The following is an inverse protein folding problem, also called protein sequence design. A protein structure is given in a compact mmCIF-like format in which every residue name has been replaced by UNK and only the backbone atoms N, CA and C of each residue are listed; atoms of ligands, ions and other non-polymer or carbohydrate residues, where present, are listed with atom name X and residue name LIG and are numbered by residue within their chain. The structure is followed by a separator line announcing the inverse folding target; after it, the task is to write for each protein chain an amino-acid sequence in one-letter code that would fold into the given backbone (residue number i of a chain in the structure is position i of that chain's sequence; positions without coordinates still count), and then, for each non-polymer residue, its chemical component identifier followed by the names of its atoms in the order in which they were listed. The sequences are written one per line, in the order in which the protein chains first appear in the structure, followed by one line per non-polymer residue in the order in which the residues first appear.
data_IF_015184148120
#
_entry.id   IF_015184148120
#
_cell.length_a   1.000
_cell.length_b   1.000
_cell.length_c   1.000
_cell.angle_alpha   90.00
_cell.angle_beta   90.00
_cell.angle_gamma   90.00
#
_symmetry.space_group_name_H-M   'P 1'
#
loop_
_entity.id
_entity.type
_entity.pdbx_description
1 polymer ?
#
# COMPACT_ATOMS: atom_id res chain seq x y z
N UNK A 1 38.59 20.41 -4.21
CA UNK A 1 37.31 19.11 -4.74
C UNK A 1 36.71 19.74 -4.27
N UNK A 2 35.87 19.50 -5.30
CA UNK A 2 34.17 20.04 -5.38
C UNK A 2 33.48 19.00 -4.73
N UNK A 3 32.78 18.60 -3.33
CA UNK A 3 31.81 17.66 -3.34
C UNK A 3 30.91 17.79 -4.03
N UNK A 4 30.81 16.60 -4.32
CA UNK A 4 30.01 15.76 -5.41
C UNK A 4 28.81 16.10 -4.43
N UNK A 5 27.70 16.96 -5.68
CA UNK A 5 26.29 16.95 -4.93
C UNK A 5 25.59 15.83 -4.62
N UNK A 6 25.35 15.91 -3.07
CA UNK A 6 24.18 14.82 -3.02
C UNK A 6 22.59 14.99 -2.47
N UNK A 7 21.51 14.80 -3.58
CA UNK A 7 20.04 15.44 -3.27
C UNK A 7 19.97 15.34 -1.31
N UNK A 8 18.89 16.14 -1.53
CA UNK A 8 18.92 15.64 0.04
C UNK A 8 17.69 14.59 0.27
N UNK A 9 16.85 14.04 1.53
CA UNK A 9 16.54 13.42 1.58
C UNK A 9 14.95 13.55 0.97
N UNK A 10 14.50 14.56 0.52
CA UNK A 10 13.27 14.91 -0.34
C UNK A 10 13.22 14.56 -1.43
N UNK A 11 14.60 14.91 -2.06
CA UNK A 11 14.79 14.95 -2.98
C UNK A 11 14.86 14.00 -3.90
N UNK A 12 15.48 13.05 -3.01
CA UNK A 12 15.95 11.53 -2.93
C UNK A 12 14.93 10.51 -3.38
N UNK A 13 13.86 11.18 -1.79
CA UNK A 13 12.71 10.01 -2.18
C UNK A 13 11.86 10.35 -2.95
N UNK A 14 11.42 11.35 -3.60
CA UNK A 14 10.59 12.20 -4.79
C UNK A 14 11.19 11.84 -5.80
N UNK A 15 12.44 11.94 -6.10
CA UNK A 15 12.81 11.29 -7.41
C UNK A 15 13.13 10.35 -7.52
N UNK A 16 13.02 9.08 -6.94
CA UNK A 16 13.09 7.26 -6.75
C UNK A 16 11.61 7.20 -6.60
N UNK A 17 10.65 7.85 -6.27
CA UNK A 17 9.24 7.59 -6.24
C UNK A 17 8.36 8.18 -7.94
N UNK A 18 9.45 8.69 -8.38
CA UNK A 18 8.75 9.81 -10.02
C UNK A 18 9.21 9.27 -10.42
N UNK A 19 10.69 8.25 -10.28
CA UNK A 19 10.91 7.21 -11.41
C UNK A 19 10.46 5.76 -11.15
N UNK A 20 10.00 5.55 -10.23
CA UNK A 20 9.42 3.64 -9.79
C UNK A 20 7.89 4.47 -10.90
N UNK A 21 7.30 5.25 -10.26
CA UNK A 21 5.85 6.00 -11.03
C UNK A 21 5.57 5.94 -12.55
N UNK A 22 7.01 6.65 -12.77
CA UNK A 22 6.85 6.74 -14.20
C UNK A 22 7.19 5.90 -14.94
N UNK A 23 8.04 4.68 -14.66
CA UNK A 23 8.34 3.11 -14.59
C UNK A 23 7.05 2.28 -14.83
N UNK A 24 6.55 2.35 -13.92
CA UNK A 24 5.14 1.75 -13.70
C UNK A 24 3.83 1.95 -15.02
N UNK A 25 3.74 3.75 -15.24
CA UNK A 25 2.80 4.08 -16.18
C UNK A 25 3.39 3.71 -17.72
N UNK A 26 5.39 3.68 -17.91
CA UNK A 26 5.25 3.18 -18.74
C UNK A 26 5.20 1.80 -19.27
N UNK A 27 5.12 0.72 -18.51
CA UNK A 27 5.32 -0.54 -18.47
C UNK A 27 3.79 -0.55 -18.94
N UNK A 28 2.57 -0.03 -18.55
CA UNK A 28 1.23 -0.09 -18.71
C UNK A 28 0.43 -0.06 -19.39
N UNK A 29 1.30 0.96 -20.37
CA UNK A 29 1.11 1.97 -21.53
C UNK A 29 1.41 0.89 -22.68
N UNK A 30 2.62 0.09 -22.51
CA UNK A 30 3.07 -1.07 -23.31
C UNK A 30 2.86 -2.00 -23.16
N UNK A 31 2.14 -2.65 -22.16
CA UNK A 31 1.84 -3.85 -21.79
C UNK A 31 0.29 -3.67 -21.25
N UNK A 32 -0.47 -3.29 -20.90
CA UNK A 32 -1.50 -2.83 -20.55
C UNK A 32 -1.87 -3.51 -18.84
N UNK A 33 -2.78 -4.21 -18.84
CA UNK A 33 -3.40 -4.86 -17.41
C UNK A 33 -2.40 -6.22 -17.19
N UNK A 34 -1.72 -6.73 -18.22
CA UNK A 34 -0.47 -7.81 -18.25
C UNK A 34 0.08 -7.75 -16.50
N UNK A 35 0.40 -9.21 -16.47
CA UNK A 35 1.53 -9.07 -15.26
C UNK A 35 2.78 -8.22 -15.43
N UNK A 36 2.84 -7.21 -15.93
CA UNK A 36 4.91 -6.84 -16.53
C UNK A 36 4.60 -5.39 -15.81
N UNK A 37 3.58 -4.67 -15.59
CA UNK A 37 3.68 -3.48 -14.56
C UNK A 37 3.24 -3.59 -12.97
N UNK A 38 2.99 -4.98 -12.81
CA UNK A 38 3.47 -5.07 -11.48
C UNK A 38 4.23 -5.28 -11.15
N UNK A 39 5.01 -6.19 -11.85
CA UNK A 39 6.89 -7.11 -11.71
C UNK A 39 7.83 -5.46 -11.72
N UNK A 40 7.56 -4.85 -12.66
CA UNK A 40 8.25 -3.54 -12.63
C UNK A 40 7.94 -2.72 -11.25
N UNK A 41 6.44 -2.61 -10.65
CA UNK A 41 6.75 -2.17 -9.18
C UNK A 41 7.09 -3.14 -7.99
N UNK A 42 7.09 -4.19 -8.29
CA UNK A 42 7.36 -4.80 -7.59
C UNK A 42 9.34 -4.65 -7.39
N UNK A 43 9.70 -5.09 -8.17
CA UNK A 43 11.38 -4.87 -8.66
C UNK A 43 11.64 -3.52 -8.17
N UNK A 44 11.01 -2.32 -8.48
CA UNK A 44 11.51 -1.07 -8.24
C UNK A 44 11.17 -1.02 -6.79
N UNK A 45 10.38 -1.24 -6.06
CA UNK A 45 9.95 -0.42 -4.92
C UNK A 45 11.29 -1.74 -4.10
N UNK A 46 11.33 -3.07 -4.40
CA UNK A 46 12.59 -3.09 -3.67
C UNK A 46 13.75 -2.93 -3.17
N UNK A 47 14.36 -2.84 -5.47
CA UNK A 47 15.80 -2.42 -5.68
C UNK A 47 16.00 -1.02 -5.76
N UNK A 48 15.00 0.05 -5.89
CA UNK A 48 15.34 0.81 -6.28
C UNK A 48 15.83 2.23 -4.86
N UNK A 49 15.31 1.78 -3.93
CA UNK A 49 16.25 2.18 -2.44
C UNK A 49 17.05 1.87 -1.89
N UNK A 50 17.92 0.68 -2.57
CA UNK A 50 19.15 0.08 -2.80
C UNK A 50 20.20 0.86 -2.65
N UNK A 51 20.22 1.43 -4.20
CA UNK A 51 21.54 2.55 -4.32
C UNK A 51 21.38 3.86 -3.36
N UNK A 52 20.49 4.49 -2.89
CA UNK A 52 21.23 5.39 -2.17
C UNK A 52 21.31 4.72 -0.47
N UNK A 53 20.84 3.36 -0.12
CA UNK A 53 20.90 2.81 1.32
C UNK A 53 22.11 2.11 0.77
N UNK A 54 22.73 2.07 -0.12
CA UNK A 54 24.14 1.49 -0.12
C UNK A 54 25.40 2.28 0.08
N UNK A 55 25.36 3.40 -0.66
CA UNK A 55 26.20 4.84 -0.25
C UNK A 55 25.80 5.12 0.95
N UNK A 56 25.02 5.05 2.07
CA UNK A 56 24.60 5.31 3.31
C UNK A 56 25.46 3.92 4.07
N UNK A 57 25.49 2.76 4.03
CA UNK A 57 26.07 1.83 4.71
C UNK A 57 24.70 1.10 5.19
N UNK A 58 23.61 1.17 4.74
CA UNK A 58 22.62 0.75 5.01
C UNK A 58 21.74 -0.40 4.38
N UNK A 59 21.10 -0.97 4.93
CA UNK A 59 20.16 -2.27 4.59
C UNK A 59 18.96 -2.39 4.90
N UNK A 60 17.81 -3.19 4.17
CA UNK A 60 16.77 -3.23 4.64
C UNK A 60 16.30 -3.58 6.11
N UNK A 61 17.13 -4.01 6.55
CA UNK A 61 16.69 -3.57 8.82
C UNK A 61 16.53 -2.46 9.29
N UNK A 62 17.31 -1.53 8.60
CA UNK A 62 17.60 -0.23 9.05
C UNK A 62 16.27 0.40 8.60
N UNK A 63 15.30 0.45 7.35
CA UNK A 63 14.34 0.59 7.05
C UNK A 63 13.07 -0.40 7.66
N UNK A 64 13.37 -1.14 8.51
CA UNK A 64 11.92 -1.81 9.43
C UNK A 64 11.67 -3.33 9.05
N UNK A 65 12.63 -3.94 8.09
CA UNK A 65 12.65 -5.44 7.22
C UNK A 65 13.23 -6.16 8.09
N UNK A 66 12.17 -6.50 9.45
CA UNK A 66 13.10 -7.21 10.29
C UNK A 66 11.93 -7.80 11.62
N UNK A 67 12.65 -9.12 11.73
CA UNK A 67 11.44 -9.92 11.73
C UNK A 67 11.81 -9.40 14.07
N UNK A 68 12.66 -8.39 14.44
CA UNK A 68 12.61 -8.43 15.92
C UNK A 68 11.70 -8.50 16.68
N UNK A 69 10.86 -7.63 16.11
CA UNK A 69 9.06 -7.22 16.54
C UNK A 69 8.14 -8.27 16.32
N UNK A 70 8.28 -9.30 15.16
CA UNK A 70 7.51 -10.03 15.17
C UNK A 70 5.90 -10.31 16.21
N UNK A 71 6.38 -10.58 17.11
CA UNK A 71 4.89 -10.71 18.06
C UNK A 71 4.25 -9.51 18.00
N UNK A 72 5.01 -8.26 18.27
CA UNK A 72 4.25 -7.22 18.19
C UNK A 72 3.50 -6.90 16.83
N UNK A 73 4.31 -7.53 15.93
CA UNK A 73 3.14 -6.79 14.36
C UNK A 73 2.67 -7.65 14.14
N UNK A 74 2.42 -9.26 14.56
CA UNK A 74 1.47 -10.01 14.69
C UNK A 74 0.18 -10.07 15.30
N UNK A 75 0.40 -9.29 16.62
CA UNK A 75 -0.58 -8.58 17.66
C UNK A 75 -1.33 -7.57 17.10
N UNK A 76 -0.74 -6.57 16.20
CA UNK A 76 -1.20 -5.74 15.71
C UNK A 76 -2.15 -5.94 14.28
N UNK A 77 -1.45 -6.51 13.47
CA UNK A 77 -1.99 -7.20 12.35
C UNK A 77 -3.63 -8.14 12.86
N UNK A 78 -3.53 -8.92 13.59
CA UNK A 78 -4.69 -9.74 14.60
C UNK A 78 -5.58 -8.38 15.34
N UNK A 79 -4.93 -7.85 15.44
CA UNK A 79 -5.97 -6.70 16.47
C UNK A 79 -6.52 -5.90 15.70
N UNK A 80 -6.26 -5.24 14.52
CA UNK A 80 -5.98 -4.59 13.80
C UNK A 80 -7.68 -5.09 12.15
N UNK A 81 -7.12 -6.33 11.72
CA UNK A 81 -8.59 -7.37 11.52
C UNK A 81 -9.58 -7.36 12.34
N UNK A 82 -9.21 -7.61 13.37
CA UNK A 82 -10.58 -7.94 13.75
C UNK A 82 -11.32 -6.72 13.94
N UNK A 83 -10.74 -5.75 14.16
CA UNK A 83 -11.56 -4.38 13.85
C UNK A 83 -12.37 -3.91 13.07
N UNK A 84 -11.20 -3.63 11.70
CA UNK A 84 -11.28 -3.47 10.43
C UNK A 84 -11.85 -4.26 9.58
N UNK A 85 -12.13 -5.71 9.32
CA UNK A 85 -12.64 -6.47 8.35
C UNK A 85 -14.58 -6.60 8.88
N UNK A 86 -14.65 -6.31 9.93
CA UNK A 86 -16.06 -6.21 10.12
C UNK A 86 -16.82 -5.49 9.92
N UNK A 87 -16.06 -3.90 10.32
CA UNK A 87 -16.41 -2.80 10.28
C UNK A 87 -16.46 -2.69 8.27
N UNK A 88 -15.97 -2.61 7.47
CA UNK A 88 -15.28 -3.01 6.43
C UNK A 88 -16.45 -4.06 5.62
N UNK A 89 -16.56 -5.19 6.27
CA UNK A 89 -17.61 -5.99 5.46
C UNK A 89 -19.25 -5.44 5.74
N UNK A 90 -19.37 -4.38 6.81
CA UNK A 90 -20.69 -3.81 6.70
C UNK A 90 -20.52 -2.47 5.73
N UNK A 91 -19.68 -1.92 6.12
CA UNK A 91 -19.48 -0.84 4.80
C UNK A 91 -19.61 -1.22 3.17
N UNK A 92 -19.20 -2.50 2.95
CA UNK A 92 -19.05 -2.76 1.34
C UNK A 92 -19.58 -3.30 1.34
N UNK A 93 -21.12 -4.28 1.92
CA UNK A 93 -22.34 -3.97 2.16
C UNK A 93 -23.25 -3.56 1.48
N UNK A 94 -22.74 -2.37 2.61
CA UNK A 94 -24.14 -1.07 2.44
C UNK A 94 -23.68 -0.42 1.45
N UNK A 95 -22.64 -0.01 0.52
CA UNK A 95 -21.86 0.29 -0.72
C UNK A 95 -22.33 -0.45 -1.81
N UNK A 96 -22.50 -2.01 -1.71
CA UNK A 96 -23.03 -2.23 -3.01
C UNK A 96 -24.75 -2.46 -3.19
N UNK A 97 -25.64 -1.76 -1.72
CA UNK A 97 -27.05 -1.61 -2.31
C UNK A 97 -26.87 0.06 -2.54
N UNK A 98 -26.01 0.71 -2.36
CA UNK A 98 -25.68 2.34 -2.46
C UNK A 98 -25.70 2.30 -3.92
N UNK A 99 -24.70 1.89 -4.28
CA UNK A 99 -23.71 2.05 -5.65
C UNK A 99 -24.43 1.70 -6.97
N UNK A 100 -25.94 1.13 -7.45
CA UNK A 100 -27.13 1.26 -8.08
C UNK A 100 -27.80 2.67 -7.79
N UNK A 101 -27.49 3.38 -7.11
CA UNK A 101 -28.49 4.52 -6.53
C UNK A 101 -28.07 5.61 -7.09
N UNK A 102 -26.83 5.49 -7.35
CA UNK A 102 -26.29 6.45 -7.89
C UNK A 102 -25.97 6.67 -9.55
N UNK A 103 -25.66 7.91 -10.45
CA UNK A 103 -25.63 8.13 -11.83
C UNK A 103 -24.71 7.00 -12.48
N UNK A 104 -24.97 6.67 -13.17
CA UNK A 104 -24.20 5.58 -13.79
C UNK A 104 -22.83 5.85 -13.93
N UNK A 105 -22.48 7.52 -14.41
CA UNK A 105 -20.77 7.75 -14.71
C UNK A 105 -20.19 8.16 -13.20
N UNK A 106 -21.28 8.44 -12.28
CA UNK A 106 -20.53 8.43 -11.07
C UNK A 106 -20.10 7.05 -10.00
N UNK A 107 -21.19 6.14 -10.83
CA UNK A 107 -20.63 5.11 -10.09
C UNK A 107 -19.55 3.68 -10.55
N UNK A 108 -19.38 4.32 -11.48
CA UNK A 108 -18.02 3.65 -12.98
C UNK A 108 -16.69 4.57 -12.14
N UNK A 109 -16.87 5.74 -11.62
CA UNK A 109 -15.82 6.73 -11.31
C UNK A 109 -15.22 6.33 -9.53
N UNK A 110 -15.94 5.76 -8.99
CA UNK A 110 -15.92 5.20 -7.49
C UNK A 110 -15.96 4.06 -7.22
N UNK A 111 -16.26 3.18 -8.47
CA UNK A 111 -15.99 1.58 -7.76
C UNK A 111 -16.09 0.94 -9.18
N UNK A 112 -15.22 -0.23 -9.64
CA UNK A 112 -14.81 -1.05 -10.31
C UNK A 112 -16.15 -1.99 -10.43
N UNK A 113 -17.22 -2.47 -9.51
CA UNK A 113 -18.17 -3.59 -9.27
C UNK A 113 -18.93 -2.79 -10.53
N UNK A 114 -19.78 -4.25 -11.16
CA UNK A 114 -20.95 -4.11 -11.65
C UNK A 114 -21.74 -5.29 -11.79
N UNK A 115 -23.13 -4.71 -12.09
CA UNK A 115 -24.03 -6.11 -11.74
C UNK A 115 -24.57 -6.11 -10.72
N UNK A 116 -25.82 -7.63 -10.57
CA UNK A 116 -26.18 -6.88 -9.14
C UNK A 116 -25.15 -7.89 -8.32
N UNK A 117 -25.67 -7.51 -6.83
CA UNK A 117 -25.02 -8.30 -5.66
C UNK A 117 -25.72 -8.73 -5.26
N UNK A 118 -25.05 -10.08 -4.45
CA UNK A 118 -25.43 -11.24 -3.83
C UNK A 118 -25.09 -11.66 -3.37
N UNK A 119 -24.86 -11.77 -1.93
CA UNK A 119 -23.92 -12.71 -1.09
C UNK A 119 -24.22 -13.58 -1.04
N UNK A 120 -22.84 -14.26 -1.70
CA UNK A 120 -23.00 -15.74 -1.10
C UNK A 120 -21.08 -16.14 -1.12
N UNK A 121 -20.62 -16.55 0.26
CA UNK A 121 -19.82 -16.86 0.50
C UNK A 121 -18.74 -17.69 -0.64
N UNK A 122 -17.94 -17.03 -0.97
CA UNK A 122 -17.22 -17.70 -1.98
C UNK A 122 -15.41 -17.47 -1.82
N UNK A 123 -14.55 -18.57 -1.85
CA UNK A 123 -12.99 -18.02 -1.81
C UNK A 123 -12.74 -17.98 -3.70
N UNK A 124 -11.77 -16.62 -3.99
CA UNK A 124 -10.93 -16.46 -5.17
C UNK A 124 -10.79 -18.03 -5.77
N UNK A 125 -10.76 -18.75 -6.85
CA UNK A 125 -10.17 -19.72 -7.59
C UNK A 125 -8.63 -19.56 -6.99
N UNK A 126 -7.73 -20.31 -6.88
CA UNK A 126 -6.45 -20.57 -6.50
C UNK A 126 -6.16 -19.79 -5.59
N UNK A 127 -6.68 -19.29 -4.65
CA UNK A 127 -6.32 -18.62 -3.42
C UNK A 127 -4.99 -19.16 -2.58
N UNK A 128 -4.64 -19.87 -2.27
CA UNK A 128 -3.39 -20.03 -1.91
C UNK A 128 -1.86 -18.99 -2.45
N UNK A 129 -2.38 -19.39 -3.85
CA UNK A 129 -1.19 -18.35 -5.07
C UNK A 129 -1.74 -16.78 -4.55
N UNK A 130 -2.93 -16.17 -4.61
CA UNK A 130 -3.44 -15.21 -3.87
C UNK A 130 -2.59 -14.75 -2.97
N UNK A 131 -2.47 -15.43 -1.70
CA UNK A 131 -2.04 -15.54 -0.53
C UNK A 131 -0.34 -15.16 -0.90
N UNK A 132 0.67 -16.06 -1.80
CA UNK A 132 1.94 -15.72 -1.93
C UNK A 132 1.79 -14.33 -2.53
N UNK A 133 1.14 -13.85 -3.55
CA UNK A 133 1.10 -13.02 -4.50
C UNK A 133 0.90 -11.75 -3.86
N UNK A 134 -0.23 -11.57 -3.09
CA UNK A 134 -0.42 -10.29 -2.27
C UNK A 134 0.52 -10.28 -1.16
N UNK A 135 1.04 -11.17 -0.24
CA UNK A 135 2.33 -10.51 0.61
C UNK A 135 3.68 -10.60 -0.16
N UNK A 136 4.13 -11.19 -0.85
CA UNK A 136 5.75 -11.30 -1.62
C UNK A 136 5.75 -10.33 -2.70
N UNK A 137 4.62 -10.07 -3.33
CA UNK A 137 4.57 -9.87 -4.54
C UNK A 137 4.35 -8.18 -4.62
N UNK A 138 3.21 -7.86 -4.24
CA UNK A 138 2.35 -6.66 -3.51
C UNK A 138 2.68 -5.81 -2.24
N UNK A 139 1.97 -6.56 -1.17
CA UNK A 139 2.50 -6.05 0.41
C UNK A 139 3.58 -5.71 0.91
N UNK A 140 4.80 -6.56 0.72
CA UNK A 140 6.04 -6.40 1.16
C UNK A 140 6.98 -5.72 0.13
N UNK A 141 6.68 -5.42 -1.22
CA UNK A 141 7.53 -4.40 -1.75
C UNK A 141 7.05 -2.74 -1.59
N UNK A 142 5.58 -2.81 -1.64
CA UNK A 142 5.27 -1.75 -1.49
C UNK A 142 5.34 -0.97 -0.21
N UNK A 143 5.12 -1.56 1.24
CA UNK A 143 5.25 -2.12 2.34
C UNK A 143 6.88 -0.95 2.89
N UNK A 144 7.75 -2.00 2.34
CA UNK A 144 9.51 -1.57 2.17
C UNK A 144 9.22 -0.23 1.07
N UNK A 145 8.88 0.39 0.77
CA UNK A 145 9.03 1.14 -0.41
C UNK A 145 8.53 2.49 0.14
N UNK A 146 7.30 2.31 1.03
CA UNK A 146 6.85 3.26 1.03
C UNK A 146 6.85 3.28 2.66
N UNK A 147 6.94 2.35 3.30
CA UNK A 147 6.74 2.46 4.74
C UNK A 147 7.79 2.66 5.53
N UNK A 148 8.99 1.52 5.27
CA UNK A 148 10.07 1.36 5.60
C UNK A 148 10.71 2.84 4.84
N UNK A 149 11.03 3.03 3.77
CA UNK A 149 12.10 3.50 2.94
C UNK A 149 11.77 5.16 3.25
N UNK A 150 10.44 5.22 2.20
CA UNK A 150 10.13 6.96 2.08
C UNK A 150 9.94 7.57 2.98
N UNK A 151 9.07 7.25 4.19
CA UNK A 151 8.49 7.80 5.55
C UNK A 151 9.88 7.78 6.43
N UNK A 152 10.28 6.89 6.33
CA UNK A 152 11.78 6.68 7.01
C UNK A 152 12.68 8.19 6.99
N UNK A 153 12.74 8.50 5.88
CA UNK A 153 13.27 9.48 5.12
C UNK A 153 13.17 10.35 5.21
N UNK A 154 11.89 10.67 5.09
CA UNK A 154 10.53 12.26 4.94
C UNK A 154 11.34 12.24 6.75
N UNK A 155 11.21 11.64 7.55
CA UNK A 155 10.78 11.48 8.93
C UNK A 155 12.18 12.33 9.14
N UNK A 156 13.37 11.87 8.69
CA UNK A 156 14.66 12.01 8.74
C UNK A 156 14.76 13.65 8.73
N UNK A 157 14.39 14.28 7.30
CA UNK A 157 14.02 15.48 7.05
C UNK A 157 12.92 16.28 8.19
N UNK A 158 11.95 15.88 8.21
CA UNK A 158 11.06 16.11 9.02
C UNK A 158 11.17 15.68 10.05
N UNK A 159 11.68 15.99 10.78
CA UNK A 159 11.22 15.00 12.35
C UNK A 159 9.88 15.44 13.06
N UNK A 160 9.28 16.42 12.75
CA UNK A 160 8.28 17.32 14.04
C UNK A 160 6.93 16.26 13.33
N UNK A 161 5.87 16.36 14.25
CA UNK A 161 4.60 15.99 14.26
C UNK A 161 3.80 15.98 15.75
N UNK A 162 2.81 15.95 16.04
CA UNK A 162 2.05 15.32 17.18
C UNK A 162 1.12 14.21 17.26
N UNK A 163 1.30 13.63 18.71
CA UNK A 163 1.70 12.71 19.22
C UNK A 163 0.00 12.26 19.19
N UNK A 164 -0.56 11.06 18.62
CA UNK A 164 -2.06 10.67 18.26
C UNK A 164 -1.91 9.00 18.57
N UNK A 165 -2.68 8.88 18.84
CA UNK A 165 -2.91 7.08 19.04
C UNK A 165 -1.50 6.63 19.63
N UNK A 166 -0.61 7.50 20.71
CA UNK A 166 0.83 6.80 20.89
C UNK A 166 1.63 6.96 19.97
N UNK A 167 1.62 7.53 18.51
CA UNK A 167 2.78 7.84 17.57
C UNK A 167 2.81 9.25 17.35
N UNK A 168 3.92 9.38 16.75
CA UNK A 168 3.85 11.05 16.09
C UNK A 168 3.88 10.75 14.57
N UNK A 169 2.72 11.55 14.56
CA UNK A 169 2.04 11.63 12.82
C UNK A 169 2.68 13.26 12.28
N UNK A 170 3.39 12.96 11.53
CA UNK A 170 3.82 14.55 10.98
C UNK A 170 3.64 14.65 8.94
N UNK A 171 4.80 15.28 8.87
CA UNK A 171 4.03 15.73 7.65
C UNK A 171 4.57 14.70 6.19
N UNK A 172 5.97 14.09 7.06
CA UNK A 172 6.47 12.17 6.69
C UNK A 172 5.16 11.45 6.17
N UNK A 173 4.71 11.25 7.57
CA UNK A 173 3.24 10.24 6.96
C UNK A 173 2.36 10.90 6.49
N UNK A 174 1.78 11.56 6.39
CA UNK A 174 0.69 12.04 5.01
C UNK A 174 1.16 12.26 4.13
N UNK A 175 2.54 12.55 3.81
CA UNK A 175 3.11 12.70 2.59
C UNK A 175 2.81 11.53 1.98
N UNK A 176 3.91 10.63 2.80
CA UNK A 176 3.58 9.14 1.89
C UNK A 176 2.45 8.62 1.95
N UNK A 177 1.69 8.68 2.78
CA UNK A 177 0.15 8.47 2.12
C UNK A 177 -0.90 8.73 1.40
N UNK A 178 -0.54 10.04 1.05
CA UNK A 178 -0.83 10.66 -0.17
C UNK A 178 -0.11 10.17 -1.63
N UNK A 179 1.13 10.13 -1.17
CA UNK A 179 2.00 9.57 -2.59
C UNK A 179 1.85 8.29 -3.00
N UNK A 180 1.16 7.18 -2.10
CA UNK A 180 0.90 5.82 -1.93
C UNK A 180 -0.61 5.58 -2.90
N UNK A 181 -0.99 6.93 -2.00
CA UNK A 181 -2.92 6.91 -3.38
C UNK A 181 -2.54 7.36 -4.68
N UNK A 182 -1.56 8.21 -5.25
CA UNK A 182 -1.10 8.91 -5.92
C UNK A 182 -0.63 7.75 -7.42
N UNK A 183 0.50 6.79 -6.31
CA UNK A 183 1.08 6.04 -7.14
C UNK A 183 0.29 5.02 -7.68
N UNK A 184 -1.08 4.86 -6.99
CA UNK A 184 -2.35 3.77 -7.35
C UNK A 184 -2.76 4.64 -8.96
N UNK A 185 -2.89 5.62 -9.40
CA UNK A 185 -3.27 6.44 -10.96
C UNK A 185 -2.08 5.60 -11.98
N UNK A 186 -1.76 5.15 -11.57
CA UNK A 186 -0.54 4.50 -12.29
C UNK A 186 -1.05 3.65 -14.11
N UNK A 187 -2.35 3.23 -13.46
CA UNK A 187 -3.61 2.59 -14.07
C UNK A 187 -4.60 2.92 -14.82
N UNK A 188 -4.42 4.43 -14.79
CA UNK A 188 -5.83 5.02 -15.08
C UNK A 188 -7.05 5.07 -14.18
N UNK A 189 -7.15 4.68 -13.23
CA UNK A 189 -8.21 4.02 -12.48
C UNK A 189 -8.76 5.66 -10.86
N UNK A 190 -9.72 6.07 -11.40
CA UNK A 190 -9.65 6.96 -9.82
C UNK A 190 -10.34 6.25 -8.41
N UNK A 191 -10.97 5.74 -8.77
CA UNK A 191 -10.99 4.85 -7.37
C UNK A 191 -10.15 4.18 -6.30
N UNK A 192 -9.09 3.97 -7.11
CA UNK A 192 -7.83 3.62 -6.06
C UNK A 192 -7.33 4.20 -5.49
N UNK A 193 -7.51 5.67 -5.73
CA UNK A 193 -7.06 6.70 -4.34
C UNK A 193 -7.43 6.49 -3.38
N UNK A 194 -8.56 5.41 -3.17
CA UNK A 194 -9.22 5.51 -2.03
C UNK A 194 -8.39 4.69 -0.95
N UNK A 195 -7.23 3.85 -1.55
CA UNK A 195 -6.02 3.49 -0.70
C UNK A 195 -5.54 4.02 0.26
N UNK A 196 -5.69 5.75 0.13
CA UNK A 196 -5.36 7.26 0.99
C UNK A 196 -5.39 6.08 2.31
N UNK A 197 -6.58 5.78 2.35
CA UNK A 197 -7.59 5.52 3.95
C UNK A 197 -6.60 4.14 4.65
N UNK A 198 -6.46 2.66 3.90
CA UNK A 198 -5.55 1.89 4.53
C UNK A 198 -4.51 2.46 4.77
N UNK A 199 -3.96 3.13 3.62
CA UNK A 199 -2.22 3.75 3.86
C UNK A 199 -1.76 4.28 4.99
N UNK A 200 -2.95 5.50 5.91
CA UNK A 200 -2.82 6.03 6.66
C UNK A 200 -2.59 4.75 8.11
N UNK A 201 -3.20 3.85 8.03
CA UNK A 201 -3.28 2.52 9.12
C UNK A 201 -1.95 2.08 8.75
N UNK A 202 -1.49 1.68 7.88
CA UNK A 202 -0.13 0.96 7.67
C UNK A 202 0.94 1.82 7.97
N UNK A 203 1.04 3.00 7.91
CA UNK A 203 1.53 3.82 7.89
C UNK A 203 2.21 4.17 9.89
N UNK A 204 0.63 4.08 11.02
CA UNK A 204 0.74 3.69 12.16
C UNK A 204 1.19 3.14 12.41
N UNK A 205 1.02 1.55 12.00
CA UNK A 205 1.65 0.68 11.94
C UNK A 205 3.10 0.51 12.61
N UNK A 206 3.61 1.23 10.79
CA UNK A 206 5.12 1.02 10.96
C UNK A 206 6.15 2.15 12.26
N UNK A 207 5.30 3.59 12.23
CA UNK A 207 5.51 4.35 13.49
C UNK A 207 5.33 3.45 14.87
N UNK A 208 4.49 2.67 15.04
CA UNK A 208 4.10 1.81 16.65
C UNK A 208 5.03 0.94 16.50
N UNK A 209 5.57 0.26 15.72
CA UNK A 209 6.63 -1.00 15.46
C UNK A 209 7.73 -0.88 15.30
N UNK A 210 7.72 -0.14 14.68
CA UNK A 210 9.41 0.06 13.49
C UNK A 210 9.87 -0.94 12.80
N UNK A 211 8.43 -1.53 12.48
CA UNK A 211 8.78 -2.83 11.24
C UNK A 211 7.87 -2.22 10.54
N UNK A 212 7.75 -2.61 9.38
CA UNK A 212 6.92 -2.87 8.07
C UNK A 212 6.35 -4.46 7.89
N UNK A 213 6.74 -5.35 8.71
CA UNK A 213 5.81 -7.01 8.70
C UNK A 213 4.27 -7.00 9.34
N UNK A 214 4.36 -6.46 10.03
CA UNK A 214 2.73 -6.12 10.46
C UNK A 214 1.77 -5.55 9.49
N UNK A 215 2.42 -4.43 8.95
CA UNK A 215 1.78 -3.34 7.93
C UNK A 215 1.38 -4.85 6.40
N UNK A 216 2.83 -5.33 6.15
CA UNK A 216 2.51 -6.32 5.11
C UNK A 216 1.33 -7.31 5.20
N UNK A 217 1.42 -7.67 6.39
CA UNK A 217 0.64 -8.61 6.74
C UNK A 217 -0.84 -8.53 6.79
N UNK A 218 -1.02 -7.05 7.04
CA UNK A 218 -2.27 -6.32 7.07
C UNK A 218 -2.77 -6.28 6.09
N UNK A 219 -2.07 -5.13 5.06
CA UNK A 219 -1.81 -4.87 3.62
C UNK A 219 -2.59 -6.35 2.56
N UNK A 220 -1.63 -7.31 2.93
CA UNK A 220 -1.72 -8.85 1.97
C UNK A 220 -3.57 -9.54 2.33
N UNK A 221 -3.77 -9.03 3.70
CA UNK A 221 -4.47 -9.83 3.82
C UNK A 221 -6.09 -8.92 3.79
N UNK A 222 -6.22 -7.41 3.73
CA UNK A 222 -6.60 -6.26 3.04
C UNK A 222 -7.24 -6.96 1.83
N UNK A 223 -6.32 -6.87 0.82
CA UNK A 223 -6.08 -7.09 -0.61
C UNK A 223 -6.95 -8.39 -0.78
N UNK A 224 -6.41 -9.62 -0.02
CA UNK A 224 -7.50 -10.98 0.21
C UNK A 224 -8.64 -10.47 0.45
N UNK A 225 -9.19 -10.11 1.35
CA UNK A 225 -10.72 -9.57 2.47
C UNK A 225 -11.02 -8.97 0.92
N UNK A 226 -10.67 -7.82 0.24
CA UNK A 226 -11.43 -7.31 -0.44
C UNK A 226 -11.65 -8.22 -1.89
N UNK A 227 -10.82 -9.18 -2.69
CA UNK A 227 -11.00 -10.02 -3.15
C UNK A 227 -11.91 -11.35 -2.84
N UNK A 228 -11.98 -11.41 -1.40
CA UNK A 228 -12.83 -12.31 -0.85
C UNK A 228 -14.26 -12.05 -1.50
N UNK A 229 -14.69 -10.73 -0.88
CA UNK A 229 -16.15 -9.52 -0.80
C UNK A 229 -16.63 -9.62 -2.53
N UNK A 230 -15.49 -9.15 -3.46
CA UNK A 230 -15.96 -8.75 -4.87
C UNK A 230 -16.36 -10.83 -5.03
N UNK A 231 -15.44 -11.43 -5.40
CA UNK A 231 -16.31 -12.53 -5.86
C UNK A 231 -17.37 -13.26 -5.02
N UNK A 232 -17.81 -13.00 -3.56
CA UNK A 232 -18.50 -13.21 -2.56
C UNK A 232 -19.79 -12.49 -3.19
N UNK A 233 -20.03 -11.15 -3.89
CA UNK A 233 -20.94 -10.13 -3.87
C UNK A 233 -21.19 -10.46 -5.55
N UNK A 234 -20.25 -10.85 -6.46
CA UNK A 234 -20.64 -10.71 -7.95
C UNK A 234 -20.05 -11.35 -8.61
N UNK A 235 -19.65 -12.52 -8.41
CA UNK A 235 -18.90 -13.69 -8.94
C UNK A 235 -19.82 -14.67 -9.42
N UNK A 236 -21.30 -14.68 -9.54
CA UNK A 236 -22.47 -15.41 -9.42
C UNK A 236 -22.42 -15.51 -11.43
#
# INVERSE_FOLDING_TARGET
MTAAWRPTAVQEVLGLWGLGFLGIIVSFLLFGGTGVPKLVATVGFLYLPLIPMRWRGEDYRDYGLSTRTWRQDVRLFLGMSLVVFPLFFGLFALWTEVLPLLPTELARLLAPFRGPAHFTPRLPPRFGEWVVDQLFVVALPEEFFYRGYMQARLRDAWPQGRRVFGVRLGPAFWLTALLFALGHLAIFQVWRLSVFFPALLFGWMRERTGSVVGAALFHAAANLFVRCLEVSFFGG
#
